data_IF_091228044612
#
_entry.id   IF_091228044612
#
_cell.length_a   1.000
_cell.length_b   1.000
_cell.length_c   1.000
_cell.angle_alpha   90.00
_cell.angle_beta   90.00
_cell.angle_gamma   90.00
#
_symmetry.space_group_name_H-M   'P 1'
#
loop_
_entity.id
_entity.type
_entity.pdbx_description
1 polymer ?
#
# COMPACT_ATOMS: atom_id res chain seq x y z
N UNK A 1 20.07 3.23 7.85
CA UNK A 1 18.17 2.63 8.08
C UNK A 1 17.65 4.09 8.92
N UNK A 2 18.58 4.47 10.41
CA UNK A 2 17.71 5.71 11.23
C UNK A 2 18.06 6.91 10.61
N UNK A 3 19.00 7.04 10.03
CA UNK A 3 19.17 8.67 9.43
C UNK A 3 18.68 8.89 8.48
N UNK A 4 17.85 8.03 8.07
CA UNK A 4 17.26 7.95 6.33
C UNK A 4 15.28 8.36 6.93
N UNK A 5 14.92 7.63 8.13
CA UNK A 5 14.05 7.52 8.49
C UNK A 5 13.74 8.85 9.37
N UNK A 6 14.73 9.70 9.62
CA UNK A 6 14.44 10.77 10.97
C UNK A 6 14.17 11.87 9.09
N UNK A 7 14.97 11.89 8.49
CA UNK A 7 15.10 12.63 7.03
C UNK A 7 13.35 12.24 7.09
N UNK A 8 13.48 11.31 6.41
CA UNK A 8 12.26 10.71 5.84
C UNK A 8 10.88 11.92 6.88
N UNK A 9 10.65 11.69 8.48
CA UNK A 9 9.63 11.95 9.31
C UNK A 9 9.89 13.72 9.21
N UNK A 10 11.13 14.27 8.88
CA UNK A 10 11.12 15.60 9.01
C UNK A 10 10.63 16.31 7.40
N UNK A 11 10.73 15.43 6.33
CA UNK A 11 10.06 15.65 4.80
C UNK A 11 8.78 15.45 5.15
N UNK A 12 8.33 14.72 5.94
CA UNK A 12 6.57 14.25 6.11
C UNK A 12 6.23 15.72 6.83
N UNK A 13 6.92 16.14 7.86
CA UNK A 13 6.44 17.38 8.80
C UNK A 13 5.96 18.46 8.03
N UNK A 14 7.40 18.61 6.96
CA UNK A 14 7.45 19.66 6.36
C UNK A 14 6.19 19.95 5.41
N UNK A 15 5.54 18.75 4.73
CA UNK A 15 4.71 18.85 3.76
C UNK A 15 3.04 18.94 3.80
N UNK A 16 2.83 19.69 3.08
CA UNK A 16 1.09 19.77 3.21
C UNK A 16 0.45 18.37 3.67
N UNK A 17 -0.80 17.87 3.69
CA UNK A 17 -1.44 16.67 4.11
C UNK A 17 -1.08 16.24 2.86
N UNK A 18 -2.34 17.22 2.12
CA UNK A 18 -2.81 17.28 0.89
C UNK A 18 -1.45 16.64 -0.73
N UNK A 19 -0.25 17.58 -0.47
CA UNK A 19 0.92 17.33 -1.39
C UNK A 19 1.37 15.68 -1.05
N UNK A 20 1.44 15.28 0.08
CA UNK A 20 1.63 13.63 0.69
C UNK A 20 0.77 13.16 -0.05
N UNK A 21 -0.34 13.02 0.64
CA UNK A 21 -1.10 12.01 -0.01
C UNK A 21 -1.23 11.71 -1.64
N UNK A 22 -1.62 12.96 -2.46
CA UNK A 22 -1.33 12.95 -4.05
C UNK A 22 -0.19 12.94 -4.51
N UNK A 23 0.80 13.49 -4.13
CA UNK A 23 2.07 13.52 -4.86
C UNK A 23 3.00 12.10 -4.50
N UNK A 24 3.76 12.09 -3.37
CA UNK A 24 3.99 10.91 -2.66
C UNK A 24 3.67 9.34 -2.66
N UNK A 25 2.63 9.16 -2.50
CA UNK A 25 1.44 8.34 -2.03
C UNK A 25 1.26 7.67 -3.43
N UNK A 26 0.10 8.90 -3.88
CA UNK A 26 -1.04 8.14 -5.01
C UNK A 26 -0.01 7.92 -6.11
N UNK A 27 0.28 8.92 -6.81
CA UNK A 27 1.07 9.19 -7.84
C UNK A 27 2.79 8.55 -8.24
N UNK A 28 3.48 8.81 -7.06
CA UNK A 28 5.28 8.21 -7.06
C UNK A 28 5.07 7.19 -6.95
N UNK A 29 3.90 6.13 -5.90
CA UNK A 29 4.24 5.01 -5.67
C UNK A 29 2.92 3.81 -5.74
N UNK A 30 1.54 4.70 -5.64
CA UNK A 30 0.80 2.96 -5.40
C UNK A 30 0.26 3.40 -7.28
N UNK A 31 0.03 4.32 -7.66
CA UNK A 31 -0.15 4.25 -9.15
C UNK A 31 1.21 3.63 -10.17
N UNK A 32 2.33 3.98 -10.25
CA UNK A 32 3.16 3.05 -11.17
C UNK A 32 3.34 1.64 -10.21
N UNK A 33 3.35 1.33 -9.09
CA UNK A 33 3.03 -0.17 -8.29
C UNK A 33 2.31 -0.98 -9.45
N UNK A 34 0.84 -0.31 -9.22
CA UNK A 34 0.10 -0.99 -9.90
C UNK A 34 0.00 -1.06 -11.34
N UNK A 35 0.86 -0.09 -12.02
CA UNK A 35 1.15 0.00 -13.38
C UNK A 35 1.66 -1.44 -13.41
N UNK A 36 3.01 -1.12 -13.06
CA UNK A 36 3.80 -2.24 -13.35
C UNK A 36 3.30 -3.53 -12.94
N UNK A 37 2.86 -4.28 -11.65
CA UNK A 37 2.90 -5.42 -11.12
C UNK A 37 1.21 -5.72 -12.13
N UNK A 38 -0.03 -4.99 -12.76
CA UNK A 38 -0.83 -5.47 -13.83
C UNK A 38 -0.41 -5.38 -14.90
N UNK A 39 0.85 -4.40 -15.56
CA UNK A 39 1.52 -5.24 -16.65
C UNK A 39 1.91 -6.34 -16.88
N UNK A 40 2.71 -6.92 -15.56
CA UNK A 40 3.49 -8.77 -15.66
C UNK A 40 2.34 -9.21 -15.40
N UNK A 41 1.31 -8.98 -14.51
CA UNK A 41 0.17 -10.27 -14.30
C UNK A 41 -0.22 -10.08 -15.90
N UNK A 42 -0.77 -9.30 -16.84
CA UNK A 42 -1.18 -9.38 -18.34
C UNK A 42 -0.27 -10.11 -19.21
N UNK A 43 1.05 -9.88 -18.62
CA UNK A 43 1.68 -9.91 -19.42
C UNK A 43 2.31 -11.43 -19.78
N UNK A 44 2.84 -12.21 -18.36
CA UNK A 44 3.30 -13.23 -17.87
C UNK A 44 2.03 -14.49 -18.68
N UNK A 45 0.94 -13.85 -18.01
CA UNK A 45 -0.20 -14.96 -17.66
C UNK A 45 -1.51 -15.22 -18.99
N UNK A 46 -1.16 -14.15 -20.05
CA UNK A 46 -2.46 -13.89 -21.54
C UNK A 46 -1.17 -13.55 -23.03
N UNK A 47 -0.51 -14.15 -22.81
CA UNK A 47 0.14 -14.28 -24.28
C UNK A 47 0.11 -14.40 -25.57
N UNK A 48 -1.16 -15.36 -25.05
CA UNK A 48 -1.65 -15.89 -26.93
C UNK A 48 -3.01 -15.83 -27.26
N UNK A 49 -4.00 -14.64 -26.56
CA UNK A 49 -5.28 -14.51 -27.43
C UNK A 49 -5.93 -13.42 -27.20
N UNK A 50 -5.09 -12.19 -27.45
CA UNK A 50 -5.39 -11.49 -26.42
C UNK A 50 -6.10 -10.03 -27.24
N UNK A 51 -7.64 -9.89 -26.90
CA UNK A 51 -8.28 -8.64 -26.97
C UNK A 51 -7.94 -7.44 -26.30
N UNK A 52 -7.16 -7.04 -26.77
CA UNK A 52 -6.28 -5.55 -26.66
C UNK A 52 -7.55 -4.49 -25.94
N UNK A 53 -8.40 -4.72 -26.07
CA UNK A 53 -9.50 -3.40 -25.74
C UNK A 53 -9.83 -3.88 -24.13
N UNK A 54 -10.10 -5.49 -24.14
CA UNK A 54 -10.43 -6.06 -22.58
C UNK A 54 -9.24 -5.65 -21.76
N UNK A 55 -7.86 -5.88 -21.80
CA UNK A 55 -6.92 -5.76 -21.47
C UNK A 55 -6.46 -4.20 -20.94
N UNK A 56 -6.98 -3.28 -21.88
CA UNK A 56 -7.01 -1.51 -21.51
C UNK A 56 -8.33 -1.43 -20.41
N UNK A 57 -9.62 -2.33 -20.51
CA UNK A 57 -10.50 -1.87 -19.62
C UNK A 57 -10.22 -2.19 -18.36
N UNK A 58 -9.55 -3.69 -17.83
CA UNK A 58 -9.05 -3.89 -16.85
C UNK A 58 -8.17 -3.57 -16.07
N UNK A 59 -6.89 -2.99 -17.07
CA UNK A 59 -5.92 -2.12 -16.49
C UNK A 59 -6.87 -0.92 -15.80
N UNK A 60 -7.50 -0.02 -16.65
CA UNK A 60 -8.36 1.38 -15.87
C UNK A 60 -8.87 1.05 -15.23
N UNK A 61 -9.63 0.23 -14.53
CA UNK A 61 -10.35 -0.60 -13.41
C UNK A 61 -9.70 -0.58 -12.09
N UNK A 62 -8.11 -1.29 -12.43
CA UNK A 62 -7.11 -1.35 -11.68
C UNK A 62 -6.51 -0.22 -11.10
N UNK A 63 -6.26 1.18 -11.79
CA UNK A 63 -5.59 2.05 -11.70
C UNK A 63 -6.74 3.17 -11.01
N UNK A 64 -8.54 3.25 -11.04
CA UNK A 64 -8.88 3.76 -10.33
C UNK A 64 -8.92 3.00 -8.85
N UNK A 65 -9.02 1.64 -8.76
CA UNK A 65 -9.04 1.48 -7.51
C UNK A 65 -8.05 1.53 -6.54
N UNK A 66 -6.89 1.51 -7.24
CA UNK A 66 -5.74 1.60 -6.72
C UNK A 66 -5.88 3.26 -6.22
N UNK A 67 -6.50 4.32 -7.16
CA UNK A 67 -6.32 5.45 -6.89
C UNK A 67 -7.05 6.10 -5.63
N UNK A 68 -8.22 5.38 -5.48
CA UNK A 68 -8.83 4.96 -4.18
C UNK A 68 -8.55 4.91 -2.99
N UNK A 69 -7.77 3.55 -2.87
CA UNK A 69 -7.02 2.85 -1.54
C UNK A 69 -5.67 3.79 -1.34
N UNK A 70 -4.86 4.45 -2.02
CA UNK A 70 -3.69 5.35 -2.64
C UNK A 70 -4.27 5.85 -1.75
N UNK A 71 -5.13 7.38 -1.80
CA UNK A 71 -5.69 8.32 -1.10
C UNK A 71 -5.98 8.17 0.68
N UNK A 72 -6.39 6.98 0.47
CA UNK A 72 -6.91 6.42 2.31
C UNK A 72 -5.70 6.25 2.78
N UNK A 73 -4.83 5.63 2.43
CA UNK A 73 -3.29 4.99 2.56
C UNK A 73 -2.44 6.15 2.85
N UNK A 74 -2.29 7.15 2.00
CA UNK A 74 -1.43 8.51 2.07
C UNK A 74 -1.89 9.06 3.50
N UNK A 75 -3.37 8.98 4.06
CA UNK A 75 -3.70 9.69 4.59
C UNK A 75 -3.38 9.33 6.08
N UNK A 76 -3.45 8.11 6.16
CA UNK A 76 -3.33 7.22 7.12
C UNK A 76 -2.00 7.29 7.41
N UNK A 77 -0.96 6.89 6.93
CA UNK A 77 0.72 7.19 6.68
C UNK A 77 0.54 8.45 7.23
N UNK A 78 -0.02 9.78 6.79
CA UNK A 78 0.70 10.95 7.11
C UNK A 78 0.29 10.73 8.39
N UNK A 79 -1.52 10.57 8.89
CA UNK A 79 -1.40 10.86 10.63
C UNK A 79 -0.71 9.72 11.20
N UNK A 80 -0.58 8.66 10.97
CA UNK A 80 0.94 7.80 11.65
C UNK A 80 1.90 8.64 12.00
N UNK A 81 2.46 9.04 10.77
CA UNK A 81 3.89 9.40 10.66
C UNK A 81 3.97 10.81 12.11
N UNK A 82 2.87 11.68 12.05
CA UNK A 82 2.81 12.69 13.04
C UNK A 82 2.32 12.79 13.98
N UNK A 83 1.39 11.77 14.64
CA UNK A 83 1.36 10.75 15.95
C UNK A 83 2.26 10.05 16.09
N UNK A 84 3.20 9.87 15.33
CA UNK A 84 4.34 9.12 15.98
C UNK A 84 5.63 10.59 16.59
N UNK A 85 5.74 11.10 15.87
CA UNK A 85 6.53 12.05 16.16
C UNK A 85 6.32 12.83 17.42
N UNK A 86 4.93 12.89 17.35
CA UNK A 86 4.66 13.36 18.50
C UNK A 86 4.08 12.56 20.15
N UNK A 87 5.13 11.15 19.79
CA UNK A 87 4.88 10.26 20.83
C UNK A 87 3.66 9.51 21.44
N UNK A 88 2.60 9.40 20.80
CA UNK A 88 1.02 9.62 21.06
C UNK A 88 0.99 8.12 21.02
N UNK A 89 1.92 7.35 20.86
CA UNK A 89 1.13 5.84 20.35
C UNK A 89 2.07 5.29 21.53
N UNK A 90 1.36 4.06 22.22
CA UNK A 90 2.13 2.55 22.75
C UNK A 90 2.94 1.66 21.73
N UNK A 91 4.14 0.57 22.19
CA UNK A 91 4.92 0.12 21.35
C UNK A 91 3.65 -0.80 20.19
N UNK A 92 2.65 -1.34 21.52
CA UNK A 92 1.69 -2.09 20.63
C UNK A 92 0.23 -1.19 19.34
N UNK A 93 0.50 -0.12 19.96
CA UNK A 93 -0.48 0.31 18.73
C UNK A 93 0.10 0.71 17.68
N UNK A 94 1.79 1.22 17.86
CA UNK A 94 2.45 1.19 16.66
C UNK A 94 2.74 0.30 15.81
N UNK A 95 2.68 -0.90 16.47
CA UNK A 95 2.61 -2.50 15.70
C UNK A 95 1.11 -2.39 15.30
N UNK A 96 0.49 -2.15 15.69
CA UNK A 96 -0.66 -2.34 15.28
C UNK A 96 -1.37 -1.33 13.84
N UNK A 97 -0.88 -0.39 13.74
CA UNK A 97 -1.39 0.83 12.63
C UNK A 97 -0.15 0.47 11.66
N UNK A 98 1.04 0.34 12.30
CA UNK A 98 1.99 0.04 11.14
C UNK A 98 1.89 -1.80 10.00
N UNK A 99 1.53 -2.60 10.81
CA UNK A 99 0.80 -3.58 10.22
C UNK A 99 -0.12 -3.23 9.40
N UNK A 100 -1.31 -2.91 9.81
CA UNK A 100 -2.28 -2.26 8.68
C UNK A 100 -1.96 -1.26 7.78
N UNK A 101 -1.13 -0.56 7.77
CA UNK A 101 -0.55 0.75 7.02
C UNK A 101 0.04 -0.06 6.09
N UNK A 102 1.29 -0.38 6.50
CA UNK A 102 2.58 -0.79 5.85
C UNK A 102 2.65 -2.35 4.89
N UNK A 103 1.30 -3.34 6.04
CA UNK A 103 1.05 -4.52 5.46
C UNK A 103 -0.05 -4.45 4.72
N UNK A 104 -1.28 -4.69 5.13
CA UNK A 104 -2.30 -5.06 4.72
C UNK A 104 -2.55 -3.73 4.01
N UNK A 105 -2.57 -2.34 3.90
CA UNK A 105 -3.50 -1.32 3.01
C UNK A 105 -2.19 -1.28 1.37
N UNK A 106 -0.66 -1.32 2.37
CA UNK A 106 0.46 -1.42 0.60
C UNK A 106 0.44 -2.38 0.23
N UNK A 107 0.22 -3.70 0.78
CA UNK A 107 0.70 -4.69 -0.32
C UNK A 107 -0.25 -5.69 -0.62
N UNK A 108 -1.42 -6.19 0.35
CA UNK A 108 -2.55 -6.74 0.99
C UNK A 108 -4.13 -6.37 -0.53
N UNK A 109 -4.04 -5.23 -0.28
CA UNK A 109 -4.54 -4.47 -1.07
C UNK A 109 -4.43 -4.01 -2.68
N UNK A 110 -3.30 -4.38 -2.91
CA UNK A 110 -2.15 -3.56 -3.85
C UNK A 110 -1.85 -5.07 -5.00
N UNK A 111 -1.92 -6.39 -4.05
CA UNK A 111 -1.90 -7.43 -4.81
C UNK A 111 -2.87 -8.07 -5.04
N UNK A 112 -4.33 -7.68 -4.27
CA UNK A 112 -5.45 -7.98 -4.57
C UNK A 112 -6.14 -7.31 -5.62
N UNK A 113 -6.04 -5.99 -5.95
CA UNK A 113 -6.50 -5.35 -7.22
C UNK A 113 -5.65 -5.51 -8.16
N UNK A 114 -4.12 -5.72 -8.45
CA UNK A 114 -3.60 -6.95 -9.09
C UNK A 114 -4.11 -8.11 -10.15
N UNK A 115 -4.47 -8.74 -9.01
CA UNK A 115 -5.09 -10.51 -8.95
C UNK A 115 -6.54 -10.30 -9.71
N UNK A 116 -7.21 -9.14 -9.77
CA UNK A 116 -8.35 -9.28 -10.62
C UNK A 116 -8.18 -9.26 -12.08
N UNK A 117 -8.68 -10.40 -12.56
CA UNK A 117 -8.57 -10.96 -13.78
C UNK A 117 -10.22 -10.77 -14.19
N UNK A 118 -9.98 -11.07 -15.92
CA UNK A 118 -11.14 -10.85 -16.38
C UNK A 118 -11.33 -12.45 -17.17
N UNK A 119 -13.15 -13.06 -17.19
CA UNK A 119 -14.23 -12.34 -16.98
C UNK A 119 -14.27 -11.93 -14.99
N UNK A 120 -14.90 -10.88 -14.64
CA UNK A 120 -14.89 -10.02 -13.84
C UNK A 120 -15.64 -11.37 -12.81
N UNK A 121 -15.51 -11.77 -11.85
CA UNK A 121 -15.80 -13.04 -10.88
C UNK A 121 -15.91 -12.14 -9.17
N UNK A 122 -16.60 -11.80 -8.75
CA UNK A 122 -17.05 -11.25 -7.55
C UNK A 122 -16.51 -12.22 -6.49
N UNK A 123 -16.83 -13.73 -6.12
CA UNK A 123 -16.44 -14.27 -5.53
C UNK A 123 -14.89 -14.58 -5.16
N UNK A 124 -14.51 -14.62 -6.49
CA UNK A 124 -12.68 -14.79 -6.94
C UNK A 124 -12.09 -13.46 -6.11
N UNK A 125 -12.86 -12.12 -6.29
CA UNK A 125 -12.37 -11.06 -5.87
C UNK A 125 -12.18 -11.29 -4.55
N UNK A 126 -13.28 -10.91 -3.89
CA UNK A 126 -13.43 -11.38 -2.43
C UNK A 126 -12.23 -12.26 -1.50
N UNK A 127 -12.09 -13.72 -2.18
CA UNK A 127 -11.75 -14.49 -1.76
C UNK A 127 -9.94 -14.08 -1.82
N UNK A 128 -9.95 -13.71 -3.01
CA UNK A 128 -8.06 -13.18 -3.50
C UNK A 128 -7.99 -12.27 -1.93
N UNK A 129 -8.89 -11.24 -1.76
CA UNK A 129 -8.69 -10.22 -0.97
C UNK A 129 -8.75 -10.42 0.21
N UNK A 130 -9.05 -11.96 0.85
CA UNK A 130 -8.72 -12.06 1.76
C UNK A 130 -7.67 -12.54 2.12
N UNK A 131 -6.89 -13.83 1.19
CA UNK A 131 -5.88 -14.35 0.95
C UNK A 131 -4.86 -13.21 0.81
N UNK A 132 -4.83 -12.17 0.13
CA UNK A 132 -3.79 -11.40 0.09
C UNK A 132 -3.91 -10.54 1.72
N UNK A 133 -5.03 -10.01 1.95
CA UNK A 133 -4.89 -9.44 3.27
C UNK A 133 -4.36 -10.28 4.21
N UNK A 134 -4.38 -11.37 4.50
CA UNK A 134 -3.70 -12.43 5.48
C UNK A 134 -2.27 -12.56 4.98
N UNK A 135 -1.44 -12.38 3.94
CA UNK A 135 -0.21 -12.01 3.32
C UNK A 135 0.13 -10.90 3.70
N UNK A 136 -0.49 -9.60 3.65
CA UNK A 136 -0.38 -8.21 3.99
C UNK A 136 0.12 -8.41 5.38
N UNK A 137 -0.82 -8.76 6.48
CA UNK A 137 -0.25 -9.26 7.93
C UNK A 137 1.09 -9.62 8.30
N UNK A 138 1.08 -10.82 7.57
CA UNK A 138 2.46 -11.64 7.92
C UNK A 138 3.73 -10.75 7.38
N UNK A 139 3.66 -10.21 6.13
CA UNK A 139 4.75 -9.12 5.45
C UNK A 139 5.03 -7.81 6.18
N UNK A 140 3.83 -7.47 6.97
CA UNK A 140 3.67 -6.16 8.20
C UNK A 140 4.25 -6.73 9.29
N UNK A 141 3.85 -7.97 9.76
CA UNK A 141 4.51 -8.35 10.96
C UNK A 141 5.93 -8.52 10.83
N UNK A 142 6.62 -8.88 9.83
CA UNK A 142 8.15 -9.16 9.05
C UNK A 142 8.84 -7.75 9.42
N UNK A 143 8.21 -6.75 8.30
CA UNK A 143 9.06 -5.58 8.32
C UNK A 143 8.86 -4.94 9.39
N UNK A 144 8.06 -4.86 10.45
CA UNK A 144 7.65 -4.93 11.82
C UNK A 144 9.25 -5.12 12.84
N UNK A 145 9.12 -6.46 12.50
CA UNK A 145 10.31 -6.91 13.47
C UNK A 145 11.53 -6.31 13.59
N UNK A 146 11.84 -6.22 12.07
CA UNK A 146 12.95 -5.41 11.38
C UNK A 146 13.00 -3.81 11.93
N UNK A 147 11.74 -3.46 11.82
CA UNK A 147 12.06 -1.45 12.19
C UNK A 147 11.45 -1.03 13.70
N UNK A 148 11.56 -2.78 14.10
CA UNK A 148 11.12 -2.20 15.84
C UNK A 148 11.91 -1.37 16.43
N UNK A 149 13.50 -1.60 16.36
CA UNK A 149 14.19 -0.75 17.19
C UNK A 149 14.02 0.37 17.22
N UNK A 150 13.74 1.01 15.53
CA UNK A 150 13.36 2.23 15.23
C UNK A 150 12.65 3.04 15.98
N UNK A 151 11.21 2.25 15.55
CA UNK A 151 9.93 2.89 16.05
C UNK A 151 9.73 2.88 17.75
N UNK A 152 10.40 1.85 18.53
CA UNK A 152 10.58 2.06 19.73
C UNK A 152 11.27 3.21 20.43
N UNK A 153 11.94 3.67 19.91
CA UNK A 153 12.59 5.47 20.00
C UNK A 153 11.06 6.16 19.88
N UNK A 154 10.47 6.17 19.29
CA UNK A 154 8.88 7.14 19.49
C UNK A 154 7.94 6.59 19.83
N UNK A 155 8.12 5.31 20.73
CA UNK A 155 7.27 5.32 21.65
C UNK A 155 7.19 6.44 23.05
N UNK A 156 5.67 6.26 23.70
CA UNK A 156 5.61 6.69 24.49
C UNK A 156 6.14 6.17 25.68
#
# INVERSE_FOLDING_TARGET
MEQNFEKHMLKINSISCLRYVLIENVILRYLPEVFLLSCLNEFIYKSSSGNLYKMCLLIGIKLILCGFIGLIAGKLKYDFYINLTKKQYTLNDIKTKYIVIKGIITWGFILSICSITYPINICTIIFNVFIYMITGVLFGASIFQVTKPILKKYSK
#
